data_IF_877724574913
#
_entry.id   IF_877724574913
#
_cell.length_a   1.000
_cell.length_b   1.000
_cell.length_c   1.000
_cell.angle_alpha   90.00
_cell.angle_beta   90.00
_cell.angle_gamma   90.00
#
_symmetry.space_group_name_H-M   'P 1'
#
loop_
_entity.id
_entity.type
_entity.pdbx_description
1 polymer ?
#
# COMPACT_ATOMS: atom_id res chain seq x y z
N UNK A 1 0.04 5.95 -6.46
CA UNK A 1 0.60 6.57 -7.35
C UNK A 1 1.54 7.92 -6.95
N UNK A 2 0.46 8.80 -7.12
CA UNK A 2 0.64 10.27 -6.92
C UNK A 2 2.14 10.23 -5.50
N UNK A 3 1.76 9.85 -4.20
CA UNK A 3 2.51 9.81 -3.43
C UNK A 3 3.87 9.72 -3.66
N UNK A 4 3.57 8.12 -4.32
CA UNK A 4 4.97 7.34 -4.59
C UNK A 4 5.60 8.24 -5.39
N UNK A 5 5.35 8.67 -6.71
CA UNK A 5 6.42 10.04 -7.17
C UNK A 5 6.50 11.39 -6.45
N UNK A 6 6.34 11.61 -5.58
CA UNK A 6 6.81 12.74 -4.87
C UNK A 6 7.88 12.51 -3.97
N UNK A 7 8.20 11.68 -3.97
CA UNK A 7 9.49 10.55 -2.67
C UNK A 7 9.93 9.86 -3.53
N UNK A 8 9.72 9.53 -4.67
CA UNK A 8 10.41 8.06 -5.05
C UNK A 8 12.10 8.66 -4.92
N UNK A 9 12.91 9.18 -5.46
CA UNK A 9 13.83 9.91 -5.40
C UNK A 9 14.75 9.85 -3.98
N UNK A 10 13.88 9.85 -3.00
CA UNK A 10 14.05 10.39 -1.36
C UNK A 10 14.26 9.16 -0.55
N UNK A 11 14.95 9.30 0.66
CA UNK A 11 15.51 8.63 1.92
C UNK A 11 14.32 9.17 2.88
N UNK A 12 14.35 10.28 3.41
CA UNK A 12 13.64 11.12 4.42
C UNK A 12 12.05 10.74 4.47
N UNK A 13 11.72 10.19 3.56
CA UNK A 13 9.70 9.57 3.79
C UNK A 13 9.93 8.03 3.24
N UNK A 14 9.74 7.44 4.20
CA UNK A 14 9.13 6.03 3.50
C UNK A 14 7.82 6.19 3.26
N UNK A 15 7.38 5.49 1.80
CA UNK A 15 6.52 5.21 1.24
C UNK A 15 5.54 4.18 1.24
N UNK A 16 4.88 3.60 1.75
CA UNK A 16 3.88 1.80 1.57
C UNK A 16 2.16 1.97 1.57
N UNK A 17 2.39 1.21 0.43
CA UNK A 17 1.17 1.28 -0.27
C UNK A 17 0.55 -0.31 -0.70
N UNK A 18 -0.73 -0.45 0.00
CA UNK A 18 -1.38 -1.61 0.05
C UNK A 18 -2.69 -1.29 -0.83
N UNK A 19 -3.17 -1.84 -1.98
CA UNK A 19 -3.76 -1.64 -3.29
C UNK A 19 -4.05 -2.95 -3.96
N UNK A 20 -5.17 -3.15 -4.58
CA UNK A 20 -5.06 -3.92 -5.62
C UNK A 20 -4.48 -3.59 -6.47
N UNK A 21 -3.87 -4.96 -7.24
CA UNK A 21 -3.10 -5.51 -8.52
C UNK A 21 -3.14 -4.50 -9.45
N UNK A 22 -2.62 -3.40 -10.00
CA UNK A 22 -2.08 -2.27 -10.94
C UNK A 22 -3.00 -3.04 -12.13
N UNK A 23 -2.38 -4.24 -12.53
CA UNK A 23 -2.62 -4.71 -13.66
C UNK A 23 -4.28 -5.03 -14.32
N UNK A 24 -4.93 -4.85 -13.18
CA UNK A 24 -6.76 -5.18 -13.24
C UNK A 24 -6.93 -4.25 -12.58
N UNK A 25 -6.15 -3.20 -11.85
CA UNK A 25 -6.96 -1.72 -10.75
C UNK A 25 -6.21 -0.87 -11.58
N UNK A 26 -7.09 0.68 -11.74
CA UNK A 26 -6.03 2.05 -11.52
C UNK A 26 -5.60 2.23 -10.37
N UNK A 27 -4.14 2.37 -10.68
CA UNK A 27 -3.72 3.17 -12.19
C UNK A 27 -3.16 2.67 -13.31
N UNK A 28 -3.26 1.48 -13.12
CA UNK A 28 -2.57 0.29 -14.12
C UNK A 28 -1.12 0.42 -14.55
N UNK A 29 -0.23 1.64 -14.59
CA UNK A 29 1.09 1.61 -14.67
C UNK A 29 2.00 1.71 -13.57
N UNK A 30 1.67 2.27 -12.53
CA UNK A 30 1.71 2.34 -11.24
C UNK A 30 1.70 1.50 -10.10
N UNK A 31 2.16 1.14 -9.12
CA UNK A 31 2.07 0.27 -7.93
C UNK A 31 2.50 -1.02 -8.17
N UNK A 32 3.80 -1.57 -9.12
CA UNK A 32 4.18 -2.84 -9.25
C UNK A 32 4.80 -3.20 -7.59
N UNK A 33 5.12 -4.37 -7.14
CA UNK A 33 5.86 -4.78 -6.87
C UNK A 33 7.50 -4.38 -6.17
N UNK A 34 7.70 -4.86 -7.76
CA UNK A 34 9.15 -4.48 -8.00
C UNK A 34 9.85 -2.84 -8.10
N UNK A 35 8.68 -1.81 -7.87
CA UNK A 35 9.07 -0.21 -7.59
C UNK A 35 9.52 0.04 -6.86
N UNK A 36 11.22 0.27 -6.12
CA UNK A 36 11.42 0.04 -4.89
C UNK A 36 11.84 1.40 -4.75
N UNK A 37 11.38 2.57 -4.76
CA UNK A 37 12.12 4.22 -5.25
C UNK A 37 13.50 3.87 -6.59
N UNK A 38 14.08 5.33 -6.11
CA UNK A 38 15.71 5.27 -7.04
C UNK A 38 16.59 5.97 -6.52
N UNK A 39 17.90 6.02 -6.46
CA UNK A 39 18.82 6.42 -5.96
C UNK A 39 18.53 6.82 -4.65
N UNK A 40 18.70 7.66 -3.87
CA UNK A 40 18.30 7.88 -2.58
C UNK A 40 17.49 7.54 -1.92
N UNK A 41 16.41 7.08 -2.57
CA UNK A 41 14.98 6.47 -1.80
C UNK A 41 15.09 5.15 -2.36
N UNK A 42 16.16 4.25 -2.94
CA UNK A 42 16.16 3.02 -3.46
C UNK A 42 15.83 2.13 -1.93
N UNK A 43 14.46 1.41 -1.56
CA UNK A 43 13.92 0.54 -0.60
C UNK A 43 13.04 1.71 0.41
N UNK A 44 12.90 2.66 -0.11
CA UNK A 44 11.69 3.49 0.68
C UNK A 44 10.86 3.58 0.24
N UNK A 45 10.63 2.94 -1.07
CA UNK A 45 9.07 3.03 -1.50
C UNK A 45 8.63 0.95 -1.50
N UNK A 46 7.54 0.96 -0.85
CA UNK A 46 7.28 -0.44 -0.57
C UNK A 46 5.87 -0.70 -1.15
N UNK A 47 5.52 -1.57 -1.93
CA UNK A 47 4.36 -2.11 -2.73
C UNK A 47 3.69 -3.27 -2.70
N UNK A 48 2.63 -3.46 -2.11
CA UNK A 48 1.65 -4.09 -1.93
C UNK A 48 0.78 -4.75 -2.78
N UNK A 49 0.45 -5.14 -3.97
CA UNK A 49 -0.43 -5.35 -4.61
C UNK A 49 -0.74 -6.52 -4.75
N UNK A 50 -1.96 -6.87 -4.45
CA UNK A 50 -3.31 -7.79 -4.11
C UNK A 50 -4.15 -8.30 -5.49
N UNK A 51 -4.07 -9.18 -5.60
CA UNK A 51 -5.44 -9.44 -6.47
C UNK A 51 -6.83 -9.43 -5.74
N UNK A 52 -8.08 -9.19 -6.85
CA UNK A 52 -9.31 -8.82 -6.76
C UNK A 52 -9.96 -10.39 -5.73
N UNK A 53 -10.88 -10.14 -4.78
CA UNK A 53 -11.30 -10.88 -3.72
C UNK A 53 -10.43 -10.76 -2.55
N UNK A 54 -8.83 -10.69 -2.26
CA UNK A 54 -8.57 -10.33 -1.05
C UNK A 54 -9.45 -10.20 -0.21
N UNK A 55 -9.73 -10.80 0.94
CA UNK A 55 -10.17 -10.92 1.89
C UNK A 55 -9.04 -10.40 3.73
N UNK A 56 -9.38 -10.44 4.65
CA UNK A 56 -8.81 -9.72 5.55
C UNK A 56 -7.61 -10.66 5.81
N UNK A 57 -7.69 -11.84 5.82
CA UNK A 57 -6.73 -12.70 6.10
C UNK A 57 -5.64 -12.39 5.32
N UNK A 58 -5.45 -12.56 4.08
CA UNK A 58 -4.68 -11.95 3.32
C UNK A 58 -3.63 -11.04 3.42
N UNK A 59 -5.14 -9.81 3.12
CA UNK A 59 -4.58 -8.21 3.62
C UNK A 59 -4.06 -7.92 4.79
N UNK A 60 -4.40 -8.61 6.25
CA UNK A 60 -3.57 -8.38 7.24
C UNK A 60 -2.37 -8.78 7.12
N UNK A 61 -1.95 -9.99 6.36
CA UNK A 61 -0.42 -10.55 5.96
C UNK A 61 0.19 -9.52 5.47
N UNK A 62 -0.35 -8.21 4.83
CA UNK A 62 0.62 -7.18 4.12
C UNK A 62 0.82 -6.10 4.80
N UNK A 63 -0.31 -5.74 5.84
CA UNK A 63 -0.38 -5.04 7.01
C UNK A 63 0.23 -5.12 7.81
N UNK A 64 0.33 -6.61 8.19
CA UNK A 64 1.42 -7.09 9.28
C UNK A 64 2.86 -6.60 8.63
N UNK A 65 3.59 -6.84 7.54
CA UNK A 65 4.79 -6.84 7.23
C UNK A 65 4.98 -5.48 6.78
N UNK A 66 4.16 -4.93 6.32
CA UNK A 66 4.12 -3.14 6.31
C UNK A 66 4.30 -2.66 7.82
N UNK A 67 3.68 -3.01 8.85
CA UNK A 67 3.66 -2.56 10.00
C UNK A 67 5.08 -2.95 10.70
N UNK A 68 5.89 -3.87 10.17
CA UNK A 68 7.11 -4.52 10.65
C UNK A 68 8.05 -3.95 10.07
N UNK A 69 8.03 -3.30 8.30
CA UNK A 69 9.12 -2.09 7.34
C UNK A 69 8.85 -0.60 8.42
N UNK A 70 7.67 -0.29 8.65
CA UNK A 70 7.77 1.23 8.99
C UNK A 70 8.09 0.92 10.66
N UNK A 71 8.04 0.08 11.69
CA UNK A 71 9.13 0.12 12.21
C UNK A 71 10.62 0.03 12.79
N UNK A 72 10.82 -0.93 11.65
CA UNK A 72 12.38 -0.70 11.35
C UNK A 72 13.02 0.02 10.60
N UNK A 73 11.83 1.14 9.49
CA UNK A 73 12.57 2.58 9.18
C UNK A 73 12.26 3.54 10.21
N UNK A 74 10.95 3.37 11.61
CA UNK A 74 11.59 4.34 12.84
C UNK A 74 11.24 5.68 12.79
N UNK A 75 9.95 6.16 12.21
CA UNK A 75 9.78 7.17 11.77
C UNK A 75 9.18 8.46 12.90
N UNK A 76 9.73 9.38 13.06
CA UNK A 76 9.25 10.09 13.91
C UNK A 76 7.99 10.48 13.89
N UNK A 77 7.39 10.24 12.76
CA UNK A 77 5.57 10.94 12.25
C UNK A 77 5.00 10.08 10.99
N UNK A 78 4.12 9.21 11.92
CA UNK A 78 2.89 8.39 10.71
C UNK A 78 1.98 9.39 10.29
N UNK A 79 1.90 9.45 8.87
CA UNK A 79 0.83 9.42 8.01
C UNK A 79 0.14 8.53 7.36
N UNK A 80 -0.96 8.82 7.55
CA UNK A 80 -2.13 7.32 7.00
C UNK A 80 -2.84 7.72 6.23
N UNK A 81 -3.32 7.78 4.91
CA UNK A 81 -3.72 7.82 4.03
C UNK A 81 -4.83 6.77 4.08
N UNK A 82 -6.19 6.82 4.72
CA UNK A 82 -6.71 6.00 4.98
C UNK A 82 -7.92 5.88 3.51
N UNK A 83 -8.26 5.16 3.23
CA UNK A 83 -9.23 4.41 2.08
C UNK A 83 -10.07 3.63 2.55
N UNK A 84 -11.12 3.62 2.50
CA UNK A 84 -12.35 2.68 3.22
C UNK A 84 -13.15 1.89 1.95
N UNK A 85 -12.34 2.36 0.71
CA UNK A 85 -12.61 1.33 -0.61
C UNK A 85 -12.38 0.03 -0.87
N UNK A 86 -11.81 -0.29 0.18
CA UNK A 86 -10.93 -1.85 0.65
C UNK A 86 -12.47 -2.75 1.06
N UNK A 87 -13.29 -2.06 1.55
CA UNK A 87 -14.84 -2.73 1.85
C UNK A 87 -15.58 -3.00 0.84
N UNK A 88 -16.10 -4.59 1.25
CA UNK A 88 -16.55 -5.83 0.67
C UNK A 88 -17.80 -4.85 -0.41
N UNK A 89 -18.46 -4.15 -0.32
CA UNK A 89 -19.54 -3.87 -0.75
C UNK A 89 -19.14 -2.14 -1.20
N UNK A 90 -17.86 -1.53 -1.52
CA UNK A 90 -17.43 -0.58 -2.62
C UNK A 90 -17.78 -0.98 -3.68
N UNK A 91 -18.19 0.25 -4.34
CA UNK A 91 -18.72 0.02 -5.89
C UNK A 91 -17.84 -0.14 -6.76
N UNK A 92 -16.36 0.34 -6.23
CA UNK A 92 -15.31 0.54 -7.48
C UNK A 92 -14.06 -0.47 -6.89
N UNK A 93 -14.00 -0.67 -5.74
CA UNK A 93 -12.60 -1.85 -5.72
C UNK A 93 -13.35 -3.63 -5.67
N UNK A 94 -12.44 -4.14 -5.51
CA UNK A 94 -13.39 -5.44 -5.57
C UNK A 94 -12.00 -6.30 -3.87
N UNK A 95 -11.71 -5.84 -3.41
CA UNK A 95 -11.82 -6.35 -1.83
C UNK A 95 -12.71 -6.73 -1.52
N UNK A 96 -12.49 -7.49 -0.35
CA UNK A 96 -13.73 -8.28 0.57
C UNK A 96 -13.01 -8.23 2.33
N UNK A 97 -12.79 -6.73 2.63
CA UNK A 97 -12.63 -6.11 4.08
C UNK A 97 -14.43 -5.89 4.46
N UNK A 98 -14.82 -6.23 5.79
CA UNK A 98 -15.97 -6.15 6.31
C UNK A 98 -15.96 -5.55 7.39
N UNK A 99 -16.72 -4.12 7.81
CA UNK A 99 -16.79 -3.52 8.55
C UNK A 99 -16.28 -3.71 10.16
N UNK A 100 -16.59 -4.96 10.70
CA UNK A 100 -15.33 -5.67 11.76
C UNK A 100 -14.10 -5.31 11.65
N UNK A 101 -13.69 -5.45 10.21
CA UNK A 101 -12.08 -5.29 9.97
C UNK A 101 -11.55 -4.24 10.32
N UNK A 102 -12.36 -2.95 10.48
CA UNK A 102 -11.72 -1.70 10.87
C UNK A 102 -11.81 -1.63 11.78
N UNK A 103 -11.03 -0.13 12.25
CA UNK A 103 -11.45 0.13 13.86
C UNK A 103 -12.57 0.79 14.11
#
# INVERSE_FOLDING_TARGET
NGTQEIFYDRADVQVINLHGDPMVEYPFFLGHADERGAGAGEGFNINYPMPFGTGWDAWNVSLEDACARLAAYAPDIVVVSLGVDTFEKDPISQFKLKTSDYP
#
